data_IF_615162782444
#
_entry.id   IF_615162782444
#
_cell.length_a   1.000
_cell.length_b   1.000
_cell.length_c   1.000
_cell.angle_alpha   90.00
_cell.angle_beta   90.00
_cell.angle_gamma   90.00
#
_symmetry.space_group_name_H-M   'P 1'
#
loop_
_entity.id
_entity.type
_entity.pdbx_description
1 polymer ?
#
# COMPACT_ATOMS: atom_id res chain seq x y z
N UNK A 1 -8.73 6.26 -19.66
CA UNK A 1 -7.63 7.26 -19.70
C UNK A 1 -6.32 6.08 -20.71
N UNK A 2 -6.19 5.16 -20.01
CA UNK A 2 -5.30 4.67 -20.55
C UNK A 2 -5.88 4.47 -22.18
N UNK A 3 -6.30 4.02 -22.91
CA UNK A 3 -6.76 3.88 -24.22
C UNK A 3 -6.53 5.37 -25.04
N UNK A 4 -6.13 6.56 -24.29
CA UNK A 4 -5.76 7.57 -24.97
C UNK A 4 -3.88 7.74 -25.90
N UNK A 5 -3.74 7.27 -23.95
CA UNK A 5 -2.33 7.43 -23.68
C UNK A 5 -1.29 6.76 -24.62
N UNK A 6 -1.43 5.48 -24.74
CA UNK A 6 -0.52 4.48 -25.60
C UNK A 6 -0.50 4.88 -27.07
N UNK A 7 -1.44 5.29 -27.97
CA UNK A 7 -1.49 5.63 -29.10
C UNK A 7 -0.09 7.02 -29.50
N UNK A 8 -0.74 8.08 -28.00
CA UNK A 8 -0.09 9.41 -28.25
C UNK A 8 1.54 9.58 -27.38
N UNK A 9 1.87 7.98 -27.27
CA UNK A 9 3.41 7.74 -26.68
C UNK A 9 4.00 7.70 -28.09
N UNK A 10 3.48 6.81 -29.44
CA UNK A 10 3.81 6.15 -30.23
C UNK A 10 3.58 7.44 -31.38
N UNK A 11 2.62 8.43 -31.12
CA UNK A 11 2.43 9.43 -32.34
C UNK A 11 3.77 10.76 -31.81
N UNK A 12 4.08 11.01 -30.33
CA UNK A 12 4.79 11.62 -30.31
C UNK A 12 6.57 11.40 -30.50
N UNK A 13 6.70 10.17 -30.30
CA UNK A 13 8.06 8.89 -30.00
C UNK A 13 8.32 9.15 -31.79
N UNK A 14 7.41 9.16 -32.70
CA UNK A 14 7.54 9.29 -33.72
C UNK A 14 7.64 10.41 -34.25
N UNK A 15 7.43 11.71 -33.80
CA UNK A 15 7.27 13.60 -34.10
C UNK A 15 8.60 13.46 -33.70
N UNK A 16 9.47 13.14 -32.40
CA UNK A 16 10.68 13.01 -31.79
C UNK A 16 11.98 12.80 -32.79
N UNK A 17 11.70 11.37 -33.45
CA UNK A 17 12.73 11.24 -34.20
C UNK A 17 12.29 11.63 -35.51
N UNK A 18 11.27 12.31 -36.13
CA UNK A 18 11.38 12.72 -37.73
C UNK A 18 11.71 14.05 -37.84
N UNK A 19 12.37 14.17 -38.77
CA UNK A 19 13.17 15.34 -39.19
C UNK A 19 12.17 16.52 -39.34
N UNK A 20 12.41 17.94 -39.13
CA UNK A 20 11.82 18.77 -39.29
C UNK A 20 10.84 18.65 -40.51
N UNK A 21 9.44 19.25 -40.57
CA UNK A 21 8.65 19.54 -41.98
C UNK A 21 9.36 20.26 -42.76
N UNK A 22 9.34 19.59 -44.08
CA UNK A 22 9.74 20.52 -45.48
C UNK A 22 9.40 21.77 -45.53
N UNK A 23 10.20 22.87 -45.87
CA UNK A 23 9.64 24.24 -46.25
C UNK A 23 8.10 24.10 -47.11
N UNK A 24 7.51 24.84 -47.00
CA UNK A 24 6.24 24.87 -48.00
C UNK A 24 6.96 25.67 -49.34
N UNK A 25 6.89 25.62 -50.46
CA UNK A 25 6.80 25.95 -51.50
C UNK A 25 6.13 27.11 -51.67
N UNK A 26 5.12 27.55 -51.10
CA UNK A 26 4.96 29.30 -50.85
C UNK A 26 4.92 29.50 -49.58
N UNK A 27 5.56 30.80 -49.42
CA UNK A 27 5.38 31.25 -47.61
C UNK A 27 4.65 32.06 -47.54
N UNK A 28 3.88 32.60 -48.62
CA UNK A 28 2.65 33.36 -48.64
C UNK A 28 1.63 32.92 -48.28
N UNK A 29 1.16 31.38 -48.05
CA UNK A 29 0.66 30.76 -47.48
C UNK A 29 0.13 30.54 -46.30
N UNK A 30 1.46 31.22 -45.43
CA UNK A 30 1.36 30.89 -44.03
C UNK A 30 0.74 31.71 -43.21
N UNK A 31 -0.06 31.62 -42.18
CA UNK A 31 -0.60 32.50 -41.20
C UNK A 31 0.55 33.71 -41.01
N UNK A 32 1.41 33.07 -40.80
CA UNK A 32 2.70 34.18 -40.23
C UNK A 32 4.07 34.28 -41.47
N UNK A 33 4.25 35.12 -42.01
CA UNK A 33 5.41 35.26 -42.62
C UNK A 33 5.92 36.86 -43.13
N UNK A 34 7.08 36.47 -43.21
CA UNK A 34 7.67 38.25 -43.09
C UNK A 34 8.48 38.21 -44.47
N UNK A 35 8.44 38.97 -45.45
CA UNK A 35 9.38 39.00 -46.32
C UNK A 35 10.76 40.33 -46.44
N UNK A 36 12.07 39.81 -46.36
CA UNK A 36 12.87 41.17 -46.24
C UNK A 36 13.79 41.04 -47.19
N UNK A 37 13.48 41.90 -47.99
CA UNK A 37 14.49 42.41 -48.55
C UNK A 37 16.11 42.53 -48.55
N UNK A 38 16.88 41.70 -48.27
CA UNK A 38 18.29 41.53 -47.99
C UNK A 38 18.70 41.29 -49.40
N UNK A 39 19.78 41.52 -50.38
CA UNK A 39 20.71 40.58 -51.32
C UNK A 39 21.67 40.15 -51.29
N UNK A 40 21.69 39.98 -49.82
CA UNK A 40 22.91 38.72 -49.14
C UNK A 40 22.18 37.71 -48.44
N UNK A 41 22.28 36.37 -49.26
CA UNK A 41 21.32 34.89 -48.41
C UNK A 41 22.69 35.02 -47.20
N UNK A 42 22.28 35.01 -46.00
CA UNK A 42 22.18 35.01 -44.64
C UNK A 42 21.88 33.38 -43.62
N UNK A 43 21.89 32.88 -44.75
CA UNK A 43 21.32 31.61 -44.32
C UNK A 43 22.33 30.67 -43.16
N UNK A 44 23.36 31.03 -43.78
CA UNK A 44 24.72 30.72 -42.27
C UNK A 44 24.75 31.44 -40.80
N UNK A 45 24.04 32.05 -40.88
CA UNK A 45 24.00 33.13 -39.75
C UNK A 45 22.51 32.59 -39.11
N UNK A 46 21.36 32.54 -39.98
CA UNK A 46 20.44 32.14 -38.97
C UNK A 46 20.64 30.84 -38.47
N UNK A 47 21.64 29.62 -39.69
CA UNK A 47 21.59 28.49 -38.57
C UNK A 47 22.28 28.82 -37.48
N UNK A 48 23.64 29.28 -37.34
CA UNK A 48 24.28 29.29 -36.23
C UNK A 48 23.65 29.58 -34.93
N UNK A 49 22.60 31.05 -35.64
CA UNK A 49 21.50 31.49 -34.29
C UNK A 49 20.83 30.63 -33.87
N UNK A 50 20.01 29.58 -34.52
CA UNK A 50 18.69 28.71 -34.85
C UNK A 50 19.63 27.45 -33.81
N UNK A 51 21.01 26.93 -34.03
CA UNK A 51 21.37 26.02 -33.19
C UNK A 51 21.76 26.34 -31.72
N UNK A 52 22.31 27.43 -31.88
CA UNK A 52 22.92 28.23 -30.12
C UNK A 52 21.81 28.47 -29.84
N UNK A 53 20.44 28.02 -30.24
CA UNK A 53 19.49 28.24 -29.27
C UNK A 53 18.19 26.99 -29.12
N UNK A 54 19.11 26.06 -29.39
CA UNK A 54 18.94 24.36 -29.34
C UNK A 54 17.83 24.22 -30.26
N UNK A 55 17.46 24.46 -31.02
CA UNK A 55 16.23 24.28 -32.32
C UNK A 55 17.00 22.97 -32.77
N UNK A 56 16.15 21.88 -33.15
CA UNK A 56 16.72 21.04 -34.33
C UNK A 56 16.78 21.60 -35.70
N UNK A 57 17.83 21.92 -36.11
CA UNK A 57 17.86 22.74 -37.55
C UNK A 57 18.21 21.94 -39.11
N UNK A 58 17.97 21.37 -39.76
CA UNK A 58 18.09 21.21 -41.35
C UNK A 58 18.01 22.23 -42.17
N UNK A 59 19.50 22.68 -42.97
CA UNK A 59 19.51 23.49 -43.91
C UNK A 59 19.57 22.58 -45.82
N UNK A 60 18.95 22.63 -46.46
CA UNK A 60 18.84 22.39 -47.37
C UNK A 60 18.53 23.26 -48.64
N UNK A 61 19.90 23.11 -49.80
CA UNK A 61 19.70 24.28 -50.69
C UNK A 61 19.68 25.71 -50.14
N UNK A 62 18.50 26.21 -50.74
CA UNK A 62 18.39 28.23 -50.57
C UNK A 62 17.58 28.11 -49.30
N UNK A 63 17.18 26.31 -48.33
CA UNK A 63 15.89 26.77 -47.17
C UNK A 63 16.48 26.37 -45.84
N UNK A 64 16.26 27.15 -45.11
CA UNK A 64 16.30 26.29 -43.37
C UNK A 64 15.00 25.72 -42.66
N UNK A 65 14.89 25.02 -42.26
CA UNK A 65 13.77 24.13 -41.82
C UNK A 65 14.51 24.49 -40.40
N UNK A 66 13.79 24.55 -39.11
CA UNK A 66 13.87 24.11 -37.71
C UNK A 66 12.80 24.13 -36.76
N UNK A 67 12.54 23.31 -35.64
CA UNK A 67 11.89 22.69 -34.86
C UNK A 67 12.10 23.07 -33.72
N UNK A 68 11.50 22.88 -32.17
CA UNK A 68 11.36 22.96 -30.80
C UNK A 68 10.37 22.86 -30.40
N UNK A 69 10.23 22.16 -28.97
CA UNK A 69 9.20 22.58 -28.02
C UNK A 69 8.56 20.71 -27.54
N UNK A 70 8.72 19.87 -27.91
CA UNK A 70 8.63 18.41 -27.63
C UNK A 70 8.56 17.96 -26.02
N UNK A 71 9.79 19.05 -25.08
CA UNK A 71 9.93 18.73 -23.67
C UNK A 71 8.32 18.84 -22.68
N UNK A 72 7.47 19.91 -23.36
CA UNK A 72 6.32 20.12 -22.55
C UNK A 72 5.36 18.60 -23.14
N UNK A 73 5.43 18.68 -24.29
CA UNK A 73 4.49 17.09 -24.50
C UNK A 73 5.12 16.02 -23.85
N UNK A 74 5.89 15.70 -24.15
CA UNK A 74 7.31 14.28 -23.55
C UNK A 74 6.83 14.43 -21.99
N UNK A 75 7.24 15.42 -21.13
CA UNK A 75 6.89 15.78 -19.53
C UNK A 75 5.19 15.36 -19.26
N UNK A 76 4.31 15.83 -19.89
CA UNK A 76 2.80 14.79 -20.49
C UNK A 76 2.71 13.89 -20.19
N UNK A 77 3.10 13.23 -21.43
CA UNK A 77 3.71 11.92 -21.56
C UNK A 77 3.76 11.04 -20.73
N UNK A 78 4.91 11.35 -20.41
CA UNK A 78 5.68 10.93 -18.92
C UNK A 78 4.77 10.69 -17.41
N UNK A 79 4.70 11.90 -17.44
CA UNK A 79 3.43 12.10 -16.02
C UNK A 79 2.71 11.18 -16.27
N UNK A 80 1.86 11.42 -17.05
CA UNK A 80 0.13 9.99 -17.34
C UNK A 80 0.97 8.92 -17.32
N UNK A 81 1.73 8.45 -18.23
CA UNK A 81 2.31 6.76 -17.90
C UNK A 81 2.85 6.41 -16.95
N UNK A 82 3.35 7.18 -15.76
CA UNK A 82 4.33 7.25 -14.98
C UNK A 82 2.89 6.63 -13.60
N UNK A 83 1.92 7.61 -13.74
CA UNK A 83 0.30 7.55 -13.02
C UNK A 83 0.07 5.86 -13.48
N UNK A 84 -0.21 5.36 -14.57
CA UNK A 84 -0.72 4.40 -14.93
C UNK A 84 0.08 3.04 -14.64
N UNK A 85 1.39 3.47 -14.56
CA UNK A 85 2.63 2.52 -13.62
C UNK A 85 2.17 2.54 -12.28
N UNK A 86 1.92 3.31 -11.46
CA UNK A 86 1.60 3.14 -10.15
C UNK A 86 0.23 2.54 -9.93
N UNK A 87 -0.96 2.74 -10.50
CA UNK A 87 -1.80 2.17 -10.81
C UNK A 87 -1.70 0.41 -10.79
N UNK A 88 -1.57 0.38 -12.16
CA UNK A 88 -0.82 -1.21 -12.50
C UNK A 88 -0.08 -2.00 -11.40
N UNK A 89 0.90 -1.37 -10.71
CA UNK A 89 1.70 -1.66 -9.86
C UNK A 89 1.03 -1.85 -8.72
N UNK A 90 0.16 -0.91 -7.84
CA UNK A 90 -0.74 -0.94 -7.07
C UNK A 90 -1.55 -2.15 -6.97
N UNK A 91 -2.60 -2.21 -7.99
CA UNK A 91 -3.17 -3.07 -8.53
C UNK A 91 -3.12 -4.72 -8.56
N UNK A 92 -1.72 -5.10 -9.20
CA UNK A 92 -1.07 -6.49 -9.13
C UNK A 92 -0.80 -6.23 -7.81
N UNK A 93 -0.30 -5.49 -6.71
CA UNK A 93 0.47 -5.36 -5.31
C UNK A 93 -0.77 -6.33 -4.51
N UNK A 94 -2.28 -5.68 -4.73
CA UNK A 94 -3.06 -5.77 -4.22
C UNK A 94 -3.42 -7.34 -4.59
N UNK A 95 -3.50 -7.87 -6.12
CA UNK A 95 -3.87 -8.94 -6.45
C UNK A 95 -3.37 -9.74 -6.14
N UNK A 96 -2.20 -9.87 -5.70
CA UNK A 96 -1.08 -10.91 -5.03
C UNK A 96 -1.15 -10.95 -3.70
N UNK A 97 -1.48 -9.77 -2.77
CA UNK A 97 -1.35 -9.58 -1.54
C UNK A 97 -2.31 -10.98 -0.69
N UNK A 98 -2.60 -10.56 0.80
CA UNK A 98 -3.61 -10.91 1.65
C UNK A 98 -3.53 -10.08 2.85
N UNK A 99 -4.42 -9.92 3.03
CA UNK A 99 -4.52 -9.63 4.68
C UNK A 99 -5.67 -10.69 5.18
N UNK A 100 -5.71 -10.63 6.62
CA UNK A 100 -5.80 -11.48 8.22
C UNK A 100 -6.18 -10.74 8.98
N UNK A 101 -7.07 -11.00 9.93
CA UNK A 101 -6.80 -10.33 11.39
C UNK A 101 -6.72 -12.07 12.38
N UNK A 102 -6.40 -12.19 13.37
CA UNK A 102 -6.67 -12.42 14.19
C UNK A 102 -6.62 -12.15 15.74
N UNK A 103 -7.33 -12.43 16.65
CA UNK A 103 -7.14 -11.79 17.82
C UNK A 103 -6.69 -13.29 19.05
N UNK A 104 -5.25 -12.81 19.50
CA UNK A 104 -4.56 -14.02 20.09
C UNK A 104 -4.80 -13.22 21.59
N UNK A 105 -4.98 -14.39 22.30
CA UNK A 105 -4.78 -14.55 23.61
C UNK A 105 -3.56 -14.92 24.38
N UNK A 106 -3.39 -14.17 25.33
CA UNK A 106 -1.80 -14.80 26.13
C UNK A 106 -1.45 -16.05 26.70
N UNK A 107 -0.85 -16.69 26.08
CA UNK A 107 0.05 -18.03 25.78
C UNK A 107 -0.44 -18.94 24.39
N UNK A 108 -1.16 -17.97 23.58
CA UNK A 108 -1.81 -18.78 22.58
C UNK A 108 -0.57 -18.34 21.54
N UNK A 109 -0.63 -19.23 20.19
CA UNK A 109 0.29 -19.55 19.21
C UNK A 109 -0.69 -19.57 18.10
N UNK A 110 -0.41 -18.41 17.23
CA UNK A 110 -1.25 -18.56 15.79
C UNK A 110 0.17 -18.98 14.69
N UNK A 111 -1.07 -19.74 14.05
CA UNK A 111 0.15 -20.55 12.68
C UNK A 111 -0.67 -19.54 11.39
N UNK A 112 0.29 -19.48 10.86
CA UNK A 112 0.30 -18.22 9.02
C UNK A 112 -0.48 -19.38 8.44
N UNK A 113 -1.20 -20.24 8.19
CA UNK A 113 -2.46 -20.69 7.71
C UNK A 113 -3.67 -20.69 7.49
N UNK A 114 -4.68 -19.90 6.43
CA UNK A 114 -5.99 -19.54 6.25
C UNK A 114 -7.28 -19.84 7.38
N UNK A 115 -7.08 -21.11 7.98
CA UNK A 115 -7.60 -21.27 8.92
C UNK A 115 -7.56 -21.03 10.68
N UNK A 116 -6.55 -19.92 10.29
CA UNK A 116 -5.59 -19.78 11.52
C UNK A 116 -6.35 -18.53 11.77
N UNK A 117 -6.85 -17.40 11.22
CA UNK A 117 -7.70 -16.50 10.85
C UNK A 117 -9.14 -16.08 11.77
N UNK A 118 -9.17 -15.28 11.78
CA UNK A 118 -10.31 -15.01 12.00
C UNK A 118 -11.24 -14.05 11.41
N UNK A 119 -10.79 -13.53 10.18
CA UNK A 119 -11.08 -13.04 9.03
C UNK A 119 -9.46 -13.00 8.04
N UNK A 120 -10.04 -13.59 6.88
CA UNK A 120 -8.61 -13.33 5.72
C UNK A 120 -9.68 -13.21 4.35
N UNK A 121 -8.88 -11.92 3.50
CA UNK A 121 -8.54 -11.18 2.68
C UNK A 121 -8.17 -11.45 2.17
N UNK A 122 -7.95 -12.67 0.71
CA UNK A 122 -7.31 -12.91 -0.26
C UNK A 122 -7.12 -12.19 -1.50
N UNK A 123 -6.02 -11.08 -1.57
CA UNK A 123 -6.22 -10.94 -3.72
C UNK A 123 -6.48 -11.68 -4.43
N UNK A 124 -6.82 -10.83 -5.59
CA UNK A 124 -7.53 -12.04 -6.84
C UNK A 124 -6.76 -13.10 -7.04
N UNK A 125 -5.71 -12.96 -7.03
CA UNK A 125 -4.55 -13.55 -8.05
C UNK A 125 -3.81 -14.28 -6.48
N UNK A 126 -4.19 -13.88 -5.32
CA UNK A 126 -3.40 -14.87 -4.32
C UNK A 126 -3.95 -16.90 -4.44
N UNK A 127 -3.02 -17.05 -3.99
CA UNK A 127 -3.24 -18.92 -3.13
C UNK A 127 -2.43 -18.72 -1.83
N UNK A 128 -3.29 -19.37 -1.39
CA UNK A 128 -3.07 -19.18 0.13
C UNK A 128 -2.09 -20.40 0.50
N UNK A 129 -1.66 -21.45 -0.81
CA UNK A 129 -0.56 -22.15 -0.74
C UNK A 129 0.67 -21.37 -0.45
N UNK A 130 0.35 -20.26 -0.91
CA UNK A 130 2.33 -19.33 -0.65
C UNK A 130 2.16 -18.26 0.81
N UNK A 131 1.58 -18.73 1.69
CA UNK A 131 1.41 -18.19 3.16
C UNK A 131 2.55 -18.64 3.82
N UNK A 132 3.29 -17.27 4.01
CA UNK A 132 4.65 -18.18 4.82
C UNK A 132 4.33 -18.67 5.90
N UNK A 133 5.48 -19.83 6.06
CA UNK A 133 4.72 -20.75 7.26
C UNK A 133 5.74 -19.91 8.08
N UNK A 134 4.77 -19.72 9.31
CA UNK A 134 5.44 -19.17 10.27
C UNK A 134 4.36 -19.31 11.73
N UNK A 135 4.50 -19.42 13.01
CA UNK A 135 4.07 -18.79 13.79
C UNK A 135 4.26 -18.45 14.80
N UNK A 136 3.51 -17.24 15.59
CA UNK A 136 3.44 -16.37 16.49
C UNK A 136 2.90 -16.59 17.76
N UNK A 137 3.88 -16.67 19.22
CA UNK A 137 2.84 -17.22 20.13
C UNK A 137 3.18 -15.28 21.13
N UNK A 138 1.72 -14.86 21.23
CA UNK A 138 1.65 -13.82 22.42
C UNK A 138 2.10 -14.01 23.73
N UNK A 139 3.37 -14.33 24.24
CA UNK A 139 3.98 -14.02 25.29
C UNK A 139 3.62 -13.36 26.53
N UNK A 140 3.22 -12.04 26.17
CA UNK A 140 3.51 -11.11 27.13
C UNK A 140 2.91 -9.55 26.29
N UNK A 141 1.11 -8.80 26.46
CA UNK A 141 0.73 -7.81 26.40
C UNK A 141 0.59 -6.94 27.50
N UNK A 142 1.25 -5.58 27.02
CA UNK A 142 1.05 -4.59 28.17
C UNK A 142 0.70 -3.76 27.57
N UNK A 143 -0.12 -3.03 28.28
CA UNK A 143 -0.79 -1.52 28.19
C UNK A 143 -0.44 -0.34 29.82
N UNK A 144 0.10 0.53 28.81
CA UNK A 144 0.45 1.47 29.43
C UNK A 144 -0.60 2.79 29.17
N UNK A 145 -0.98 3.20 31.30
CA UNK A 145 -2.14 3.99 30.68
C UNK A 145 -1.32 5.72 31.92
N UNK A 146 -1.89 6.96 31.45
CA UNK A 146 -1.17 7.98 31.46
C UNK A 146 -2.11 8.02 33.33
N UNK A 147 -1.71 7.88 34.28
CA UNK A 147 -2.10 8.09 35.75
C UNK A 147 -1.44 9.59 36.28
N UNK A 148 -0.44 9.95 35.87
CA UNK A 148 -0.10 11.45 36.44
C UNK A 148 -0.30 12.55 35.66
N UNK A 149 -0.53 12.98 34.43
CA UNK A 149 -1.13 13.99 34.18
C UNK A 149 -2.77 14.39 34.06
N UNK A 150 -3.21 15.14 34.88
CA UNK A 150 -4.72 15.33 35.31
C UNK A 150 -5.29 15.43 33.58
N UNK A 151 -4.61 16.01 33.00
CA UNK A 151 -5.67 16.66 31.90
C UNK A 151 -5.26 15.17 30.92
N UNK A 152 -4.69 14.28 30.80
CA UNK A 152 -4.68 12.93 30.17
C UNK A 152 -4.87 11.58 30.97
N UNK A 153 -5.37 11.72 31.75
CA UNK A 153 -6.16 11.00 33.20
C UNK A 153 -7.01 9.75 32.22
N UNK A 154 -6.18 8.18 32.69
CA UNK A 154 -6.73 7.54 31.80
C UNK A 154 -6.79 7.28 30.45
N UNK A 155 -5.68 7.92 29.62
CA UNK A 155 -5.37 7.85 28.45
C UNK A 155 -3.83 6.73 28.23
N UNK A 156 -4.17 5.92 27.34
CA UNK A 156 -3.32 5.22 26.69
C UNK A 156 -1.69 5.67 26.35
N UNK A 157 -0.83 5.43 26.40
CA UNK A 157 0.74 6.14 26.49
C UNK A 157 0.58 4.38 25.69
N UNK A 158 1.21 3.47 25.61
CA UNK A 158 1.94 2.87 25.25
C UNK A 158 1.09 0.95 24.85
N UNK A 159 1.38 0.51 23.74
CA UNK A 159 0.80 -0.82 23.85
C UNK A 159 2.11 -1.60 23.22
N UNK A 160 2.47 -2.30 24.06
CA UNK A 160 3.52 -3.55 23.93
C UNK A 160 3.05 -4.57 23.92
N UNK A 161 3.44 -5.67 22.69
CA UNK A 161 2.96 -7.17 22.73
C UNK A 161 4.72 -7.87 22.40
N UNK A 162 5.13 -8.75 23.81
CA UNK A 162 5.99 -9.44 23.64
C UNK A 162 5.73 -10.67 22.78
N UNK A 163 6.32 -11.35 21.96
CA UNK A 163 6.17 -12.33 20.83
C UNK A 163 7.18 -13.54 20.97
N UNK A 164 7.14 -14.64 20.45
CA UNK A 164 7.94 -15.82 20.17
C UNK A 164 7.39 -15.92 18.51
N UNK A 165 8.86 -15.44 17.44
CA UNK A 165 7.71 -15.70 16.08
C UNK A 165 8.71 -16.94 16.13
N UNK A 166 8.41 -17.77 14.91
CA UNK A 166 8.84 -18.71 14.72
C UNK A 166 9.11 -18.74 13.30
N UNK A 167 9.62 -19.25 12.10
CA UNK A 167 9.99 -19.27 10.71
C UNK A 167 10.41 -20.65 10.76
N UNK A 168 9.19 -21.46 9.67
CA UNK A 168 9.98 -22.99 9.53
C UNK A 168 10.80 -23.01 9.50
N UNK A 169 11.38 -24.29 10.39
CA UNK A 169 12.93 -25.08 10.16
C UNK A 169 13.94 -23.99 11.14
N UNK A 170 13.16 -22.57 11.45
CA UNK A 170 14.10 -21.75 12.52
C UNK A 170 13.41 -21.96 14.19
N UNK A 171 15.18 -21.19 15.16
CA UNK A 171 13.95 -21.20 16.33
C UNK A 171 13.89 -19.79 16.84
N UNK A 172 12.59 -20.30 17.50
CA UNK A 172 12.00 -19.09 18.17
C UNK A 172 12.84 -17.87 18.17
N UNK A 173 12.26 -16.87 17.91
CA UNK A 173 13.37 -15.45 18.18
C UNK A 173 12.25 -14.52 19.01
N UNK A 174 12.63 -13.88 20.55
CA UNK A 174 11.65 -13.22 21.05
C UNK A 174 11.31 -11.58 20.20
N UNK A 175 10.65 -11.25 20.05
CA UNK A 175 10.34 -9.79 19.33
C UNK A 175 9.32 -9.19 20.31
N UNK A 176 9.50 -7.66 19.83
CA UNK A 176 8.36 -6.73 20.38
C UNK A 176 7.50 -5.89 19.14
N UNK A 177 6.66 -5.97 19.44
CA UNK A 177 5.14 -5.34 18.49
C UNK A 177 5.04 -4.20 19.10
N UNK A 178 4.65 -3.23 18.64
CA UNK A 178 4.16 -1.73 19.06
C UNK A 178 3.32 -1.10 18.23
N UNK A 179 2.54 -0.55 18.12
CA UNK A 179 1.69 0.33 17.36
C UNK A 179 2.29 0.81 15.98
N UNK A 180 3.82 1.39 16.25
CA UNK A 180 4.13 2.24 15.33
C UNK A 180 5.68 1.59 14.90
N UNK A 181 5.73 -0.23 15.56
CA UNK A 181 6.73 -0.97 15.27
C UNK A 181 6.18 -2.22 15.08
N UNK A 182 6.00 -2.14 13.52
CA UNK A 182 5.13 -3.78 13.06
C UNK A 182 6.35 -4.73 13.55
N UNK A 183 5.82 -5.91 13.35
CA UNK A 183 6.68 -7.47 13.18
C UNK A 183 7.00 -7.53 11.64
N UNK A 184 8.07 -7.36 11.55
CA UNK A 184 8.89 -7.69 9.47
C UNK A 184 9.27 -9.42 9.86
N UNK A 185 8.27 -9.62 9.12
CA UNK A 185 8.81 -11.57 8.71
C UNK A 185 9.11 -11.25 7.33
N UNK A 186 9.57 -12.70 6.29
CA UNK A 186 9.69 -12.27 5.00
C UNK A 186 7.94 -12.69 4.84
N UNK A 187 7.64 -11.82 3.79
CA UNK A 187 6.49 -11.71 2.87
C UNK A 187 5.05 -11.42 3.81
N UNK A 188 5.61 -11.35 5.05
CA UNK A 188 4.53 -11.17 6.33
C UNK A 188 5.29 -9.96 7.08
N UNK A 189 3.86 -9.15 7.09
CA UNK A 189 3.83 -7.57 8.30
C UNK A 189 2.87 -8.00 9.42
N UNK A 190 3.06 -7.92 10.77
CA UNK A 190 2.22 -7.86 11.79
C UNK A 190 1.99 -7.21 12.80
N UNK A 191 0.79 -6.55 12.55
CA UNK A 191 0.70 -5.32 13.14
C UNK A 191 -0.36 -5.17 14.45
N UNK A 192 0.21 -4.32 15.41
CA UNK A 192 -0.73 -4.28 16.94
C UNK A 192 -2.22 -3.63 16.11
N UNK A 193 -3.06 -4.16 15.59
CA UNK A 193 -4.32 -3.23 15.23
C UNK A 193 -5.77 -2.95 16.35
N UNK A 194 -4.90 -3.57 17.48
CA UNK A 194 -6.35 -3.13 18.70
C UNK A 194 -6.08 -4.44 19.94
N UNK A 195 -6.82 -4.12 21.33
CA UNK A 195 -6.30 -4.73 21.89
C UNK A 195 -7.89 -4.36 23.03
N UNK A 196 -7.84 -6.16 24.06
CA UNK A 196 -9.09 -6.58 24.23
C UNK A 196 -8.56 -7.03 25.57
N UNK A 197 -9.80 -7.46 26.72
CA UNK A 197 -9.40 -8.18 27.93
C UNK A 197 -9.65 -9.94 27.34
N UNK A 198 -8.76 -10.94 28.12
CA UNK A 198 -9.16 -12.13 27.95
C UNK A 198 -9.10 -12.83 29.55
N UNK A 199 -10.28 -12.63 30.41
CA UNK A 199 -10.21 -12.97 31.79
C UNK A 199 -10.41 -14.45 31.54
N UNK A 200 -9.90 -15.13 32.02
CA UNK A 200 -10.35 -16.32 32.65
C UNK A 200 -11.37 -16.63 33.77
N UNK A 201 -12.09 -17.46 33.45
CA UNK A 201 -13.36 -16.98 33.66
C UNK A 201 -13.79 -18.85 34.36
N UNK A 202 -13.85 -18.90 35.37
CA UNK A 202 -14.54 -20.02 35.94
C UNK A 202 -15.79 -20.39 36.27
N UNK A 203 -16.82 -21.36 35.59
CA UNK A 203 -18.03 -21.07 35.46
C UNK A 203 -18.21 -22.76 36.55
N UNK A 204 -19.36 -22.82 37.78
CA UNK A 204 -19.27 -24.27 38.77
C UNK A 204 -21.08 -24.30 38.49
N UNK A 205 -21.36 -25.62 38.39
CA UNK A 205 -22.56 -26.01 38.71
C UNK A 205 -23.29 -26.04 39.88
N UNK A 206 -24.88 -25.93 40.06
CA UNK A 206 -24.98 -25.87 41.82
C UNK A 206 -24.80 -26.73 42.55
N UNK A 207 -23.68 -27.77 42.45
CA UNK A 207 -22.81 -28.74 43.15
C UNK A 207 -21.24 -28.62 43.83
N UNK A 208 -20.76 -27.56 42.58
CA UNK A 208 -19.56 -27.11 42.73
C UNK A 208 -18.68 -27.37 41.83
N UNK A 209 -19.02 -28.43 41.04
CA UNK A 209 -18.41 -29.04 39.56
C UNK A 209 -17.99 -28.14 38.64
N UNK A 210 -16.72 -27.69 38.37
CA UNK A 210 -16.26 -26.68 37.23
C UNK A 210 -16.84 -27.23 35.78
N UNK A 211 -17.83 -26.51 35.35
CA UNK A 211 -18.75 -26.88 33.77
C UNK A 211 -18.06 -25.94 32.92
N UNK A 212 -16.84 -24.83 33.09
CA UNK A 212 -16.13 -24.16 32.52
C UNK A 212 -15.14 -23.32 32.94
N UNK A 213 -14.04 -23.33 32.27
CA UNK A 213 -12.62 -22.88 32.38
C UNK A 213 -11.87 -22.66 31.50
N UNK A 214 -11.50 -21.31 31.54
CA UNK A 214 -10.75 -20.46 30.12
C UNK A 214 -10.80 -19.32 30.28
N UNK A 215 -9.70 -18.55 29.37
CA UNK A 215 -10.20 -17.21 28.84
C UNK A 215 -11.04 -17.53 27.70
N UNK A 216 -11.78 -16.19 28.42
CA UNK A 216 -12.80 -15.68 27.14
C UNK A 216 -12.78 -14.51 26.78
N UNK A 217 -12.98 -14.19 25.64
CA UNK A 217 -12.37 -13.18 24.52
C UNK A 217 -13.62 -11.99 24.93
N UNK A 218 -12.75 -11.15 25.26
CA UNK A 218 -13.90 -9.63 25.42
C UNK A 218 -13.53 -8.45 24.07
N UNK A 219 -14.08 -8.25 23.20
CA UNK A 219 -14.03 -7.37 22.48
C UNK A 219 -14.67 -5.95 22.53
N UNK A 220 -13.64 -4.85 22.70
CA UNK A 220 -14.04 -3.76 22.67
C UNK A 220 -15.17 -2.99 21.52
N UNK A 221 -16.27 -2.37 22.17
CA UNK A 221 -17.96 -1.82 21.21
C UNK A 221 -17.61 -0.66 21.07
N UNK A 222 -16.35 0.63 21.94
CA UNK A 222 -16.78 2.04 21.69
C UNK A 222 -14.96 2.24 21.81
N UNK A 223 -15.07 3.67 21.87
CA UNK A 223 -13.26 3.93 22.49
C UNK A 223 -12.80 4.16 23.79
N UNK A 224 -14.41 3.88 24.62
CA UNK A 224 -13.63 3.30 25.82
C UNK A 224 -13.01 2.22 26.10
N UNK A 225 -13.22 1.69 25.77
CA UNK A 225 -12.59 -0.28 25.76
C UNK A 225 -14.05 -0.68 26.61
N UNK A 226 -15.11 -0.64 26.41
CA UNK A 226 -16.32 -1.24 26.85
C UNK A 226 -16.56 -2.33 26.41
N UNK A 227 -16.18 -3.74 26.52
CA UNK A 227 -15.99 -5.06 25.68
C UNK A 227 -17.27 -5.82 26.11
N UNK A 228 -17.72 -6.56 25.13
CA UNK A 228 -18.57 -7.46 25.10
C UNK A 228 -17.80 -9.10 25.00
N UNK A 229 -18.38 -9.74 25.40
CA UNK A 229 -17.96 -10.80 25.84
C UNK A 229 -19.49 -12.41 25.52
N UNK A 230 -19.07 -13.33 24.85
CA UNK A 230 -20.25 -14.19 25.05
C UNK A 230 -19.20 -15.44 25.35
N UNK A 231 -20.14 -16.53 26.38
CA UNK A 231 -19.57 -17.62 27.29
C UNK A 231 -20.90 -18.54 26.55
N UNK A 232 -20.67 -19.76 25.51
CA UNK A 232 -21.70 -21.00 25.86
C UNK A 232 -21.64 -21.94 26.62
N UNK A 233 -21.77 -22.06 27.57
CA UNK A 233 -21.67 -23.12 28.45
C UNK A 233 -22.68 -24.56 28.12
N UNK A 234 -22.05 -25.52 27.45
CA UNK A 234 -22.84 -26.67 26.49
C UNK A 234 -22.67 -27.87 28.35
N UNK A 235 -21.47 -27.81 28.58
CA UNK A 235 -21.65 -29.00 29.79
C UNK A 235 -22.17 -28.50 30.73
N UNK A 236 -22.60 -27.19 31.22
CA UNK A 236 -23.79 -27.06 32.22
C UNK A 236 -24.57 -28.01 32.89
N UNK A 237 -24.56 -28.25 33.96
CA UNK A 237 -25.83 -29.08 34.55
C UNK A 237 -27.00 -28.11 35.92
N UNK A 238 -28.14 -28.30 35.44
CA UNK A 238 -28.76 -29.40 34.67
C UNK A 238 -28.96 -28.75 33.65
N UNK A 239 -29.18 -27.91 32.71
CA UNK A 239 -29.51 -27.09 31.34
C UNK A 239 -28.38 -26.45 31.16
N UNK A 240 -27.91 -26.56 29.76
CA UNK A 240 -26.69 -25.90 29.02
C UNK A 240 -27.37 -24.52 29.17
N UNK A 241 -26.46 -23.15 29.43
CA UNK A 241 -26.83 -21.98 29.03
C UNK A 241 -25.85 -21.43 28.20
N UNK A 242 -26.07 -20.08 27.87
CA UNK A 242 -25.23 -18.68 27.13
C UNK A 242 -25.31 -17.76 28.23
N UNK A 243 -24.18 -17.00 28.69
CA UNK A 243 -24.11 -15.55 28.64
C UNK A 243 -23.59 -14.48 28.05
N UNK A 244 -24.01 -13.28 28.48
CA UNK A 244 -23.22 -12.49 26.97
C UNK A 244 -23.12 -11.39 28.38
N UNK A 245 -21.93 -10.18 28.22
CA UNK A 245 -21.55 -9.61 29.93
C UNK A 245 -20.37 -8.13 29.10
#
# INVERSE_FOLDING_TARGET
MIGCVIPRVGVHYKALIAPPPQAPTSLSRLPAYKLVSDKKNKLNKAEKFLKARRFRVIAEGDSIRAEKGYFRETGNILFHTSLIGVLVSVGLGGALSYSGQRVLVEGETFVNNEAGFDSFTPGLLFDSKNLTPLSITLDKFTTTYDYLNPNNYGRPLDFTANVSSKLANQDPTAEVIKVNNPLMLPNSKVYLTGNGFAPVIVLRDADGTVSFSGPVVFLPQDSNLTSLGVIKNPDAKPDQYGMMG
#
